data_IF_077793042637
#
_entry.id   IF_077793042637
#
_cell.length_a   1.000
_cell.length_b   1.000
_cell.length_c   1.000
_cell.angle_alpha   90.00
_cell.angle_beta   90.00
_cell.angle_gamma   90.00
#
_symmetry.space_group_name_H-M   'P 1'
#
loop_
_entity.id
_entity.type
_entity.pdbx_description
1 polymer ?
#
# COMPACT_ATOMS: atom_id res chain seq x y z
N UNK A 1 -6.66 -3.28 -21.33
CA UNK A 1 -5.05 -3.07 -21.45
C UNK A 1 -4.63 -1.97 -20.65
N UNK A 2 -5.37 -1.24 -20.22
CA UNK A 2 -4.91 0.02 -19.62
C UNK A 2 -4.79 0.08 -17.72
N UNK A 3 -5.59 -0.67 -16.95
CA UNK A 3 -5.31 -0.38 -15.62
C UNK A 3 -3.96 -1.10 -15.04
N UNK A 4 -3.80 -2.59 -16.17
CA UNK A 4 -2.88 -3.70 -15.27
C UNK A 4 -1.71 -3.27 -15.49
N UNK A 5 -1.12 -1.93 -16.44
CA UNK A 5 -0.16 -1.87 -16.76
C UNK A 5 0.43 -0.32 -15.80
N UNK A 6 -0.93 0.45 -15.48
CA UNK A 6 -0.96 1.03 -14.32
C UNK A 6 -0.41 0.90 -13.01
N UNK A 7 -0.92 -0.73 -12.97
CA UNK A 7 -0.73 -1.24 -11.68
C UNK A 7 0.50 -1.15 -11.63
N UNK A 8 1.10 -1.99 -12.82
CA UNK A 8 2.64 -2.28 -13.05
C UNK A 8 3.19 -1.07 -12.46
N UNK A 9 3.13 0.22 -13.47
CA UNK A 9 4.26 0.95 -13.09
C UNK A 9 3.99 1.58 -12.03
N UNK A 10 2.98 1.77 -11.17
CA UNK A 10 3.03 1.78 -10.22
C UNK A 10 3.65 0.86 -8.62
N UNK A 11 4.13 -0.05 -9.37
CA UNK A 11 4.76 -1.36 -8.40
C UNK A 11 6.27 -1.73 -8.54
N UNK A 12 6.47 -0.89 -9.77
CA UNK A 12 8.28 -0.44 -9.82
C UNK A 12 8.45 0.69 -8.98
N UNK A 13 8.06 1.33 -7.98
CA UNK A 13 8.43 2.71 -7.16
C UNK A 13 9.68 1.76 -6.27
N UNK A 14 9.33 0.77 -5.77
CA UNK A 14 10.10 -0.24 -4.50
C UNK A 14 11.61 -0.07 -4.82
N UNK A 15 11.98 0.01 -5.79
CA UNK A 15 13.86 0.10 -6.14
C UNK A 15 14.31 1.46 -6.18
N UNK A 16 13.82 2.50 -6.15
CA UNK A 16 14.38 3.90 -6.36
C UNK A 16 13.81 4.77 -4.89
N UNK A 17 12.75 4.57 -4.65
CA UNK A 17 12.29 5.15 -2.82
C UNK A 17 12.79 4.90 -1.57
N UNK A 18 13.42 4.55 -1.57
CA UNK A 18 14.89 4.85 -0.43
C UNK A 18 14.46 5.83 0.60
N UNK A 19 14.33 6.98 0.29
CA UNK A 19 13.93 8.39 0.61
C UNK A 19 12.26 8.45 0.94
N UNK A 20 11.03 7.77 0.26
CA UNK A 20 9.98 8.32 0.61
C UNK A 20 8.94 7.22 1.17
N UNK A 21 9.39 5.93 1.02
CA UNK A 21 8.33 5.23 2.22
C UNK A 21 9.69 5.11 3.29
N UNK A 22 8.78 6.21 4.49
CA UNK A 22 9.19 5.94 5.49
C UNK A 22 8.69 4.89 6.21
N UNK A 23 7.08 4.08 5.79
CA UNK A 23 6.46 3.49 6.01
C UNK A 23 6.21 1.73 5.36
N UNK A 24 6.74 0.93 6.26
CA UNK A 24 6.79 -0.84 6.03
C UNK A 24 5.56 -0.56 4.70
N UNK A 25 5.95 -2.00 4.03
CA UNK A 25 4.56 -2.30 2.77
C UNK A 25 3.31 -2.42 3.42
N UNK A 26 3.57 -3.30 4.90
CA UNK A 26 1.84 -3.82 5.50
C UNK A 26 1.33 -2.86 6.50
N UNK A 27 2.24 -2.01 6.64
CA UNK A 27 1.97 -0.82 7.04
C UNK A 27 1.22 -0.07 6.33
N UNK A 28 1.72 0.24 5.19
CA UNK A 28 0.81 1.09 4.34
C UNK A 28 -0.42 0.70 3.70
N UNK A 29 -0.55 -0.71 3.90
CA UNK A 29 -1.86 -1.39 3.55
C UNK A 29 -2.76 -1.27 4.50
N UNK A 30 -2.26 -1.32 5.97
CA UNK A 30 -3.10 -1.19 7.14
C UNK A 30 -3.46 0.07 7.15
N UNK A 31 -2.95 1.15 6.83
CA UNK A 31 -3.03 2.81 7.29
C UNK A 31 -4.23 3.17 5.98
N UNK A 32 -3.74 2.37 4.80
CA UNK A 32 -5.01 2.44 3.81
C UNK A 32 -6.04 2.22 3.86
N UNK A 33 -6.12 0.61 4.38
CA UNK A 33 -7.89 0.25 4.96
C UNK A 33 -8.35 1.28 6.42
N UNK A 34 -7.12 1.68 7.78
CA UNK A 34 -8.37 2.57 8.35
C UNK A 34 -8.65 3.55 7.76
N UNK A 35 -7.92 4.22 7.04
CA UNK A 35 -8.09 5.73 6.19
C UNK A 35 -9.40 5.78 5.98
N UNK A 36 -10.03 4.60 4.87
CA UNK A 36 -11.29 4.38 4.10
C UNK A 36 -12.67 4.61 5.16
N UNK A 37 -12.04 2.90 6.11
CA UNK A 37 -13.17 3.10 6.92
C UNK A 37 -13.03 3.97 8.22
N UNK A 38 -12.51 4.72 8.16
CA UNK A 38 -12.42 5.96 9.30
C UNK A 38 -13.14 6.70 8.88
N UNK A 39 -13.11 7.34 7.52
CA UNK A 39 -13.51 8.58 6.90
C UNK A 39 -15.10 8.33 6.31
N UNK A 40 -15.38 6.94 6.15
CA UNK A 40 -16.48 6.56 5.60
C UNK A 40 -17.47 6.69 6.90
N UNK A 41 -17.42 6.10 8.39
CA UNK A 41 -17.42 6.09 9.53
C UNK A 41 -17.82 7.61 9.99
N UNK A 42 -17.02 8.59 9.83
CA UNK A 42 -17.11 9.90 9.95
C UNK A 42 -18.28 10.52 9.33
N UNK A 43 -18.12 10.24 7.84
CA UNK A 43 -18.75 10.81 7.18
C UNK A 43 -20.32 10.64 7.28
N UNK A 44 -20.60 8.76 7.48
CA UNK A 44 -22.17 8.42 7.99
C UNK A 44 -22.08 9.54 9.40
N UNK A 45 -21.79 9.53 10.56
CA UNK A 45 -22.02 10.38 11.70
C UNK A 45 -22.19 11.80 11.32
N UNK A 46 -21.18 12.49 10.92
CA UNK A 46 -21.65 13.66 10.46
C UNK A 46 -22.68 13.86 9.78
N UNK A 47 -23.46 12.89 8.81
CA UNK A 47 -24.35 13.03 7.69
C UNK A 47 -25.39 12.66 9.11
N UNK A 48 -25.75 12.15 9.87
CA UNK A 48 -26.87 11.40 10.47
C UNK A 48 -27.16 12.82 11.58
N UNK A 49 -26.15 13.17 12.18
CA UNK A 49 -25.78 14.19 13.52
C UNK A 49 -26.34 15.60 12.50
N UNK A 50 -25.64 16.04 11.37
CA UNK A 50 -26.12 16.98 10.66
C UNK A 50 -27.72 16.90 10.48
N UNK A 51 -28.20 16.06 9.82
CA UNK A 51 -29.58 16.23 9.57
C UNK A 51 -30.57 15.80 10.77
N UNK A 52 -29.92 15.33 11.58
CA UNK A 52 -31.22 15.06 13.22
C UNK A 52 -31.38 16.82 13.34
N UNK A 53 -29.97 17.15 13.65
CA UNK A 53 -30.06 18.57 14.28
C UNK A 53 -30.36 20.08 12.97
N UNK A 54 -30.77 19.84 11.89
CA UNK A 54 -30.81 20.39 10.82
C UNK A 54 -30.06 21.28 10.11
N UNK A 55 -28.66 20.89 10.72
CA UNK A 55 -27.17 22.11 10.56
C UNK A 55 -26.38 21.27 9.59
N UNK A 56 -25.88 22.34 8.86
CA UNK A 56 -24.88 21.92 7.45
C UNK A 56 -23.52 21.82 8.16
N UNK A 57 -23.69 23.53 8.78
CA UNK A 57 -22.58 23.83 9.69
C UNK A 57 -21.98 22.52 10.63
N UNK A 58 -22.88 21.89 11.24
CA UNK A 58 -22.46 21.28 12.23
C UNK A 58 -22.03 19.83 11.33
N UNK A 59 -22.26 19.70 10.25
CA UNK A 59 -22.26 18.48 9.50
C UNK A 59 -20.80 18.62 9.18
N UNK A 60 -20.28 19.95 8.47
CA UNK A 60 -19.15 20.28 8.22
C UNK A 60 -17.91 19.90 9.38
N UNK A 61 -18.49 20.60 10.51
CA UNK A 61 -17.75 20.72 11.67
C UNK A 61 -17.29 19.03 12.03
N UNK A 62 -18.23 18.09 12.17
CA UNK A 62 -17.76 17.12 12.73
C UNK A 62 -17.23 16.44 11.68
N UNK A 63 -17.35 16.10 10.51
CA UNK A 63 -16.52 15.45 9.25
C UNK A 63 -15.24 16.37 9.18
N UNK A 64 -15.42 17.55 9.35
CA UNK A 64 -13.83 18.03 9.22
C UNK A 64 -12.83 17.46 10.11
N UNK A 65 -13.31 17.70 11.54
CA UNK A 65 -12.56 16.87 13.09
C UNK A 65 -12.36 15.30 12.86
N UNK A 66 -13.33 14.58 12.17
CA UNK A 66 -13.30 13.25 12.02
C UNK A 66 -11.82 12.99 10.59
N UNK A 67 -12.10 13.67 9.58
CA UNK A 67 -11.19 13.86 8.33
C UNK A 67 -9.64 14.61 9.65
N UNK A 68 -9.35 15.07 10.08
CA UNK A 68 -8.15 15.57 11.17
C UNK A 68 -7.65 14.66 11.51
N UNK A 69 -8.67 13.82 12.48
CA UNK A 69 -8.18 13.06 13.52
C UNK A 69 -7.69 11.66 12.62
N UNK A 70 -8.42 11.52 11.63
CA UNK A 70 -8.22 10.35 10.70
C UNK A 70 -6.41 10.78 10.30
N UNK A 71 -6.36 11.57 9.45
CA UNK A 71 -5.17 12.23 9.27
C UNK A 71 -4.02 12.33 9.90
N UNK A 72 -4.32 12.58 11.63
CA UNK A 72 -3.29 13.06 12.22
C UNK A 72 -2.58 11.20 12.85
N UNK A 73 -3.73 10.47 12.29
CA UNK A 73 -3.10 8.91 13.02
C UNK A 73 -2.34 8.18 11.47
N UNK A 74 -3.13 8.34 10.21
CA UNK A 74 -2.88 8.01 9.27
C UNK A 74 -1.15 8.03 8.40
N UNK A 75 -1.07 9.55 8.38
CA UNK A 75 -0.03 10.28 7.68
C UNK A 75 1.44 10.10 8.61
N UNK A 76 1.49 10.61 10.06
CA UNK A 76 2.78 10.18 10.41
C UNK A 76 3.47 9.08 10.44
N UNK A 77 4.68 8.73 10.54
CA UNK A 77 5.40 7.58 10.41
C UNK A 77 5.63 7.18 12.11
N UNK A 78 4.26 6.48 12.36
CA UNK A 78 4.46 6.00 13.49
C UNK A 78 4.84 4.62 14.26
N UNK A 79 5.76 4.24 15.02
CA UNK A 79 6.77 3.19 14.68
C UNK A 79 5.83 2.04 14.74
N UNK A 80 5.06 2.02 15.35
CA UNK A 80 3.88 0.59 14.95
C UNK A 80 3.46 0.38 13.84
N UNK A 81 3.47 1.39 12.96
CA UNK A 81 3.81 0.35 11.66
C UNK A 81 4.54 -0.15 10.54
N UNK A 82 5.78 0.02 11.20
CA UNK A 82 7.13 -0.05 10.69
C UNK A 82 7.54 -1.68 11.69
N UNK A 83 6.43 -2.66 11.62
CA UNK A 83 6.91 -3.99 12.20
C UNK A 83 7.57 -4.88 11.72
N UNK A 84 7.33 -4.84 10.14
CA UNK A 84 7.80 -5.65 9.35
C UNK A 84 8.86 -5.26 8.29
N UNK A 85 10.00 -5.42 8.81
CA UNK A 85 11.21 -4.62 7.84
C UNK A 85 11.27 -5.93 6.63
N UNK A 86 11.19 -5.02 5.22
CA UNK A 86 11.01 -5.87 3.72
C UNK A 86 12.87 -6.15 3.80
N UNK A 87 13.07 -7.84 4.00
CA UNK A 87 14.56 -8.46 3.25
C UNK A 87 14.09 -8.59 1.87
N UNK A 88 14.38 -7.20 1.15
CA UNK A 88 14.84 -7.86 -0.28
C UNK A 88 15.75 -8.31 -1.01
N UNK A 89 15.62 -9.39 -1.75
CA UNK A 89 16.59 -10.25 -2.48
C UNK A 89 17.19 -9.36 -2.86
N UNK A 90 19.11 -9.81 -2.85
CA UNK A 90 19.67 -9.42 -3.81
C UNK A 90 19.59 -9.19 -5.27
N UNK A 91 19.68 -8.22 -6.41
CA UNK A 91 19.45 -8.22 -7.57
C UNK A 91 19.55 -9.47 -8.45
N UNK A 92 21.45 -9.86 -7.45
CA UNK A 92 21.46 -11.38 -8.50
C UNK A 92 20.72 -12.83 -8.26
N UNK A 93 20.15 -12.87 -7.22
CA UNK A 93 19.12 -14.05 -6.65
C UNK A 93 18.20 -14.20 -7.25
N UNK A 94 17.36 -12.58 -7.56
CA UNK A 94 16.37 -12.86 -8.50
C UNK A 94 16.86 -13.50 -10.20
N UNK A 95 18.15 -13.53 -10.38
CA UNK A 95 18.57 -13.83 -12.08
C UNK A 95 18.74 -15.41 -11.73
N UNK A 96 18.61 -15.75 -10.99
CA UNK A 96 19.37 -17.37 -10.71
C UNK A 96 17.89 -18.49 -10.48
N UNK A 97 16.86 -17.46 -10.24
CA UNK A 97 15.12 -17.78 -10.40
C UNK A 97 14.56 -18.01 -11.42
N UNK A 98 14.67 -16.85 -11.68
CA UNK A 98 13.98 -16.47 -13.49
C UNK A 98 15.00 -16.89 -14.94
N UNK A 99 16.19 -18.04 -14.46
CA UNK A 99 16.38 -18.90 -15.78
C UNK A 99 15.27 -20.38 -16.01
N UNK A 100 14.44 -20.27 -16.93
CA UNK A 100 14.02 -21.27 -16.87
C UNK A 100 14.96 -22.58 -17.31
N UNK A 101 14.92 -23.59 -16.08
CA UNK A 101 15.86 -24.91 -15.92
C UNK A 101 15.61 -25.49 -17.44
N UNK A 102 15.07 -25.26 -18.68
CA UNK A 102 15.28 -25.76 -19.80
C UNK A 102 16.51 -25.94 -20.72
N UNK A 103 17.37 -24.79 -20.17
CA UNK A 103 18.52 -24.87 -20.80
C UNK A 103 20.45 -25.79 -20.32
N UNK A 104 19.30 -26.51 -19.23
CA UNK A 104 20.39 -26.75 -18.84
C UNK A 104 20.14 -28.95 -19.10
N UNK A 105 18.94 -29.19 -19.47
CA UNK A 105 18.46 -30.21 -19.81
C UNK A 105 18.74 -30.97 -20.98
N UNK A 106 18.72 -29.67 -21.99
CA UNK A 106 19.27 -29.84 -23.77
C UNK A 106 20.67 -30.37 -23.70
N UNK A 107 21.50 -29.56 -23.05
CA UNK A 107 23.16 -29.83 -22.50
C UNK A 107 23.28 -30.93 -22.17
N UNK A 108 22.35 -31.79 -21.79
CA UNK A 108 23.22 -33.31 -21.23
C UNK A 108 22.49 -34.30 -22.28
N UNK A 109 21.66 -34.17 -23.60
CA UNK A 109 21.24 -34.15 -23.94
C UNK A 109 22.06 -34.77 -25.27
N UNK A 110 22.78 -33.46 -26.04
CA UNK A 110 23.78 -33.49 -26.98
C UNK A 110 25.19 -34.14 -26.55
N UNK A 111 25.33 -35.00 -25.15
CA UNK A 111 27.08 -36.08 -25.23
C UNK A 111 26.76 -37.05 -25.12
N UNK A 112 25.57 -37.25 -24.98
CA UNK A 112 24.95 -38.79 -24.97
C UNK A 112 24.51 -39.08 -26.71
N UNK A 113 25.68 -39.02 -27.48
CA UNK A 113 25.66 -39.98 -29.10
C UNK A 113 26.95 -40.29 -29.10
#
# INVERSE_FOLDING_TARGET
MGLFNYILLLYEPQRRAGIIMLMDWQGQKFVEQIMQISLLVFAVIALVAGYVLGSFHLMMLVYAGGVTLTTLITVPNWPFFNRNPLNWLDPNEVEKHHKPQVAVSLKKKATQK
#
